data_IF_522118640136
#
_entry.id   IF_522118640136
#
_cell.length_a   1.000
_cell.length_b   1.000
_cell.length_c   1.000
_cell.angle_alpha   90.00
_cell.angle_beta   90.00
_cell.angle_gamma   90.00
#
_symmetry.space_group_name_H-M   'P 1'
#
loop_
_entity.id
_entity.type
_entity.pdbx_description
1 polymer ?
#
# COMPACT_ATOMS: atom_id res chain seq x y z
N UNK A 1 26.83 -17.03 -16.48
CA UNK A 1 26.83 -16.54 -14.91
C UNK A 1 26.88 -14.96 -14.74
N UNK A 2 28.22 -14.23 -14.78
CA UNK A 2 28.78 -12.92 -14.90
C UNK A 2 27.95 -11.74 -15.18
N UNK A 3 27.37 -12.08 -15.98
CA UNK A 3 26.47 -10.74 -16.88
C UNK A 3 25.54 -10.55 -15.78
N UNK A 4 24.64 -11.55 -15.53
CA UNK A 4 23.15 -11.51 -15.37
C UNK A 4 23.56 -10.86 -13.29
N UNK A 5 25.08 -11.37 -12.85
CA UNK A 5 25.64 -11.00 -11.37
C UNK A 5 25.61 -9.34 -11.61
N UNK A 6 26.24 -8.33 -12.49
CA UNK A 6 26.50 -7.36 -12.91
C UNK A 6 25.78 -6.50 -12.36
N UNK A 7 24.28 -6.89 -13.46
CA UNK A 7 22.68 -6.19 -13.60
C UNK A 7 22.49 -5.85 -12.31
N UNK A 8 21.89 -7.42 -11.36
CA UNK A 8 21.19 -7.20 -10.20
C UNK A 8 22.24 -6.32 -9.17
N UNK A 9 23.65 -6.38 -9.43
CA UNK A 9 24.25 -4.99 -8.57
C UNK A 9 24.29 -4.11 -8.72
N UNK A 10 24.34 -3.55 -10.43
CA UNK A 10 24.26 -2.12 -11.01
C UNK A 10 22.78 -1.75 -10.23
N UNK A 11 21.64 -2.76 -10.26
CA UNK A 11 20.01 -1.82 -10.01
C UNK A 11 19.96 -1.80 -8.42
N UNK A 12 20.72 -3.27 -7.55
CA UNK A 12 20.77 -2.88 -6.41
C UNK A 12 21.17 -1.57 -5.74
N UNK A 13 22.54 -1.34 -6.20
CA UNK A 13 23.34 -0.12 -5.98
C UNK A 13 22.13 1.25 -6.40
N UNK A 14 21.81 1.16 -7.28
CA UNK A 14 20.99 2.32 -8.11
C UNK A 14 19.76 2.78 -7.23
N UNK A 15 18.98 1.39 -6.86
CA UNK A 15 17.56 1.81 -6.44
C UNK A 15 17.51 1.65 -4.48
N UNK A 16 18.61 1.41 -4.26
CA UNK A 16 18.91 1.35 -2.30
C UNK A 16 18.78 2.50 -1.70
N UNK A 17 19.35 3.73 -2.89
CA UNK A 17 18.83 5.10 -1.61
C UNK A 17 17.59 5.06 -1.99
N UNK A 18 16.80 5.30 -2.90
CA UNK A 18 15.68 5.15 -3.36
C UNK A 18 14.61 4.84 -2.42
N UNK A 19 14.64 3.34 -2.22
CA UNK A 19 14.07 2.32 -1.41
C UNK A 19 14.08 2.56 0.19
N UNK A 20 15.25 2.75 0.40
CA UNK A 20 15.92 2.53 1.35
C UNK A 20 15.40 4.32 2.17
N UNK A 21 14.82 5.25 1.58
CA UNK A 21 14.00 6.50 1.80
C UNK A 21 12.25 6.63 1.83
N UNK A 22 12.16 5.54 0.82
CA UNK A 22 10.88 4.93 0.94
C UNK A 22 10.42 4.21 1.72
N UNK A 23 11.08 3.11 2.28
CA UNK A 23 10.37 2.76 3.50
C UNK A 23 10.57 3.42 4.74
N UNK A 24 12.00 4.52 4.93
CA UNK A 24 12.32 5.05 5.97
C UNK A 24 11.24 6.33 6.54
N UNK A 25 10.08 6.41 5.07
CA UNK A 25 9.14 7.81 5.32
C UNK A 25 7.60 7.04 6.11
N UNK A 26 8.15 5.75 6.28
CA UNK A 26 6.48 4.65 6.54
C UNK A 26 6.69 3.77 7.58
N UNK A 27 8.06 3.50 7.79
CA UNK A 27 8.18 3.06 9.22
C UNK A 27 9.14 4.00 10.29
N UNK A 28 8.95 4.02 10.92
CA UNK A 28 9.20 4.98 12.20
C UNK A 28 10.13 4.59 12.65
N UNK A 29 10.35 3.24 12.98
CA UNK A 29 11.69 2.41 14.11
C UNK A 29 12.81 1.96 12.65
N UNK A 30 14.26 2.86 13.06
CA UNK A 30 15.01 2.69 12.06
C UNK A 30 15.17 1.21 11.98
N UNK A 31 15.29 0.32 12.77
CA UNK A 31 16.08 -1.47 12.96
C UNK A 31 14.34 -1.95 11.66
N UNK A 32 13.66 -1.72 12.16
CA UNK A 32 12.54 -2.54 11.11
C UNK A 32 12.95 -1.81 9.60
N UNK A 33 13.01 -0.69 9.36
CA UNK A 33 13.13 0.17 8.21
C UNK A 33 14.45 -0.59 7.50
N UNK A 34 15.63 -1.22 8.31
CA UNK A 34 16.52 -1.57 7.86
C UNK A 34 16.49 -3.02 8.09
N UNK A 35 15.49 -3.69 8.50
CA UNK A 35 14.79 -5.31 8.28
C UNK A 35 14.50 -5.02 7.01
N UNK A 36 13.11 -4.27 6.50
CA UNK A 36 12.26 -4.48 5.70
C UNK A 36 13.36 -4.50 4.56
N UNK A 37 14.10 -3.12 4.18
CA UNK A 37 15.51 -2.94 3.59
C UNK A 37 15.88 -4.49 3.09
N UNK A 38 16.81 -4.95 3.77
CA UNK A 38 17.14 -6.00 3.61
C UNK A 38 16.69 -7.36 3.15
N UNK A 39 15.05 -7.54 3.63
CA UNK A 39 14.08 -8.54 3.10
C UNK A 39 14.31 -8.59 1.54
N UNK A 40 13.76 -7.28 1.11
CA UNK A 40 13.55 -6.93 0.00
C UNK A 40 14.55 -7.14 -1.20
N UNK A 41 15.36 -6.53 -0.58
CA UNK A 41 16.91 -7.13 -1.65
C UNK A 41 17.10 -8.79 -1.57
N UNK A 42 16.90 -9.35 -0.88
CA UNK A 42 17.35 -10.78 -0.22
C UNK A 42 15.81 -11.04 -1.33
N UNK A 43 14.90 -11.32 -1.02
CA UNK A 43 13.90 -11.69 -2.13
C UNK A 43 14.39 -11.21 -3.53
N UNK A 44 14.60 -10.17 -3.85
CA UNK A 44 15.07 -9.58 -5.10
C UNK A 44 16.38 -10.40 -5.89
N UNK A 45 17.48 -10.69 -5.05
CA UNK A 45 18.31 -11.35 -5.46
C UNK A 45 17.95 -13.29 -5.49
N UNK A 46 16.78 -13.77 -5.09
CA UNK A 46 16.52 -15.00 -5.06
C UNK A 46 15.28 -15.11 -6.37
N UNK A 47 14.47 -13.96 -6.37
CA UNK A 47 13.80 -14.08 -7.48
C UNK A 47 14.68 -13.81 -9.24
N UNK A 48 16.21 -13.35 -8.81
CA UNK A 48 16.52 -13.18 -9.85
C UNK A 48 17.00 -14.41 -10.53
N UNK A 49 17.18 -15.30 -9.36
CA UNK A 49 18.03 -16.86 -9.69
C UNK A 49 16.82 -17.84 -10.80
N UNK A 50 15.69 -17.40 -10.72
CA UNK A 50 14.96 -18.02 -11.32
C UNK A 50 14.76 -17.76 -13.00
N UNK A 51 14.23 -18.61 -13.22
CA UNK A 51 14.39 -18.58 -15.16
C UNK A 51 13.44 -17.31 -16.18
N UNK A 52 12.37 -16.94 -14.85
CA UNK A 52 11.98 -16.22 -15.80
C UNK A 52 12.49 -14.29 -15.47
N UNK A 53 12.78 -13.86 -16.34
CA UNK A 53 13.40 -12.62 -16.63
C UNK A 53 12.40 -11.33 -15.55
N UNK A 54 12.63 -10.48 -14.57
CA UNK A 54 11.79 -9.23 -14.14
C UNK A 54 11.88 -8.03 -15.11
N UNK A 55 11.34 -7.87 -15.97
CA UNK A 55 11.36 -6.61 -16.90
C UNK A 55 11.32 -5.52 -16.27
N UNK A 56 10.61 -5.43 -15.04
CA UNK A 56 10.73 -3.68 -14.72
C UNK A 56 11.23 -4.48 -13.02
N UNK A 57 12.58 -4.33 -12.78
CA UNK A 57 13.49 -4.68 -11.58
C UNK A 57 12.77 -3.57 -10.47
N UNK A 58 12.90 -2.32 -10.57
CA UNK A 58 12.39 -1.28 -9.75
C UNK A 58 10.98 -1.13 -9.30
N UNK A 59 10.18 -1.43 -10.47
CA UNK A 59 8.82 -1.73 -10.01
C UNK A 59 8.40 -2.96 -9.46
N UNK A 60 9.24 -3.65 -9.56
CA UNK A 60 9.09 -4.95 -8.72
C UNK A 60 9.82 -5.06 -7.29
N UNK A 61 10.44 -3.92 -6.91
CA UNK A 61 11.59 -3.76 -5.59
C UNK A 61 10.28 -3.24 -4.72
N UNK A 62 10.12 -2.01 -5.28
CA UNK A 62 8.76 -1.01 -4.71
C UNK A 62 7.45 -1.85 -4.43
N UNK A 63 6.93 -2.79 -5.11
CA UNK A 63 6.06 -3.76 -5.18
C UNK A 63 6.21 -4.87 -3.90
N UNK A 64 7.38 -5.56 -3.53
CA UNK A 64 7.95 -6.25 -2.58
C UNK A 64 8.39 -5.68 -0.94
N UNK A 65 8.90 -4.13 -1.24
CA UNK A 65 8.61 -3.48 -0.31
C UNK A 65 7.05 -2.67 0.03
N UNK A 66 6.47 -2.26 -0.48
CA UNK A 66 5.11 -2.50 0.11
C UNK A 66 4.53 -3.58 0.66
N UNK A 67 4.59 -4.75 0.25
CA UNK A 67 4.26 -6.27 0.60
C UNK A 67 4.37 -5.98 2.10
N UNK A 68 6.31 -5.95 2.43
CA UNK A 68 6.98 -5.97 3.51
C UNK A 68 6.50 -5.03 4.39
N UNK A 69 6.30 -3.80 3.64
CA UNK A 69 5.42 -3.01 4.71
C UNK A 69 4.27 -3.46 5.59
N UNK A 70 4.03 -3.52 4.58
CA UNK A 70 1.96 -3.83 5.31
C UNK A 70 2.15 -5.38 5.67
N UNK A 71 2.58 -6.08 5.85
CA UNK A 71 3.05 -7.05 6.78
C UNK A 71 3.70 -7.13 8.05
N UNK A 72 4.85 -5.73 8.18
CA UNK A 72 4.81 -5.14 9.32
C UNK A 72 4.29 -4.60 10.47
N UNK A 73 3.35 -3.83 9.60
CA UNK A 73 2.05 -3.40 10.46
C UNK A 73 0.81 -4.09 10.93
N UNK A 74 1.01 -5.55 9.98
CA UNK A 74 -0.63 -6.55 9.96
C UNK A 74 0.38 -6.98 11.49
N UNK A 75 1.72 -7.44 11.63
CA UNK A 75 2.58 -8.04 12.70
C UNK A 75 2.29 -7.11 14.01
N UNK A 76 2.18 -5.75 14.00
CA UNK A 76 2.24 -4.55 14.95
C UNK A 76 0.98 -4.15 15.34
N UNK A 77 0.04 -4.61 14.28
CA UNK A 77 -1.61 -4.32 14.69
C UNK A 77 -2.27 -4.82 15.92
N UNK A 78 -1.44 -5.40 17.16
CA UNK A 78 -1.21 -6.18 18.28
C UNK A 78 -1.70 -4.51 18.99
N UNK A 79 -0.65 -3.36 18.09
CA UNK A 79 -1.09 -2.18 19.27
C UNK A 79 -1.32 -0.99 18.28
N UNK A 80 -1.95 0.08 18.68
CA UNK A 80 -2.57 1.36 18.01
C UNK A 80 -1.53 2.48 17.36
N UNK A 81 -1.74 2.62 15.91
CA UNK A 81 -1.09 3.80 15.21
C UNK A 81 -1.96 4.97 15.28
N UNK A 82 -1.19 6.24 15.49
CA UNK A 82 -2.11 7.46 14.70
C UNK A 82 -1.64 8.08 13.78
N UNK A 83 -3.35 8.98 13.61
CA UNK A 83 -3.75 9.47 12.45
C UNK A 83 -2.69 10.37 11.83
N UNK A 84 -2.65 10.14 10.27
CA UNK A 84 -1.86 11.66 9.77
C UNK A 84 -3.26 12.79 8.92
N UNK A 85 -3.14 14.15 9.28
CA UNK A 85 -3.95 14.86 8.22
C UNK A 85 -3.72 14.91 6.50
N UNK A 86 -5.02 15.02 6.03
CA UNK A 86 -5.08 15.14 4.34
C UNK A 86 -4.68 16.90 4.32
N UNK A 87 -4.18 17.30 3.13
CA UNK A 87 -3.76 18.62 2.01
C UNK A 87 -5.33 18.77 1.42
N UNK A 88 -5.41 20.05 1.60
CA UNK A 88 -6.76 20.46 0.64
C UNK A 88 -5.95 20.79 -1.26
N UNK A 89 -6.20 20.61 -2.18
CA UNK A 89 -6.28 20.38 -3.43
C UNK A 89 -5.75 19.64 -4.25
N UNK A 90 -5.97 18.48 -3.53
CA UNK A 90 -5.93 17.13 -4.15
C UNK A 90 -7.11 16.58 -5.68
N UNK A 91 -6.58 16.54 -6.70
CA UNK A 91 -7.26 15.94 -7.51
C UNK A 91 -8.48 15.08 -7.43
N UNK A 92 -7.77 13.92 -6.35
CA UNK A 92 -8.29 12.87 -5.93
C UNK A 92 -9.10 13.15 -5.41
N UNK A 93 -9.44 14.48 -4.49
CA UNK A 93 -10.71 14.52 -3.68
C UNK A 93 -12.03 13.79 -3.87
N UNK A 94 -12.05 13.57 -5.12
CA UNK A 94 -13.67 13.74 -5.41
C UNK A 94 -14.03 12.28 -5.27
N UNK A 95 -13.09 11.23 -4.79
CA UNK A 95 -13.49 10.20 -4.75
C UNK A 95 -12.44 9.37 -3.35
N UNK A 96 -12.33 10.10 -2.80
CA UNK A 96 -12.79 10.00 -1.39
C UNK A 96 -13.52 8.46 -0.93
N UNK A 97 -12.89 7.46 -0.05
CA UNK A 97 -13.82 6.72 0.83
C UNK A 97 -14.30 7.05 1.95
N UNK A 98 -15.50 7.57 1.94
CA UNK A 98 -15.66 8.44 4.19
C UNK A 98 -15.98 6.93 4.51
N UNK A 99 -15.25 6.15 4.73
CA UNK A 99 -15.42 4.99 5.91
C UNK A 99 -15.43 5.67 7.19
N UNK A 100 -16.87 5.76 7.68
CA UNK A 100 -17.20 5.85 9.31
C UNK A 100 -16.78 4.67 10.11
N UNK A 101 -15.94 4.89 10.88
CA UNK A 101 -15.63 3.87 11.27
C UNK A 101 -16.46 4.16 12.91
N UNK A 102 -16.88 2.77 13.74
CA UNK A 102 -17.11 3.36 15.25
C UNK A 102 -16.43 3.94 16.12
N UNK A 103 -16.40 4.71 17.20
CA UNK A 103 -14.85 5.00 18.05
C UNK A 103 -14.58 3.85 18.73
N UNK A 104 -13.21 4.36 19.27
CA UNK A 104 -12.60 3.14 19.66
C UNK A 104 -12.92 2.97 20.80
N UNK A 105 -13.33 3.92 21.63
CA UNK A 105 -14.24 3.86 23.38
C UNK A 105 -15.60 3.48 23.45
N UNK A 106 -16.24 3.12 22.51
CA UNK A 106 -17.37 3.19 22.51
C UNK A 106 -18.24 1.53 23.18
N UNK A 107 -17.41 0.94 23.57
CA UNK A 107 -17.36 -0.46 24.40
C UNK A 107 -17.75 -1.50 23.92
N UNK A 108 -17.81 -2.82 23.72
CA UNK A 108 -17.09 -3.99 23.31
C UNK A 108 -18.63 -4.10 22.19
N UNK A 109 -19.56 -3.81 21.81
CA UNK A 109 -20.19 -3.62 20.96
C UNK A 109 -19.63 -2.79 19.62
N UNK A 110 -19.41 -1.72 19.41
CA UNK A 110 -19.03 -0.67 18.48
C UNK A 110 -17.18 -1.46 18.25
N UNK A 111 -16.72 -2.24 19.45
CA UNK A 111 -15.47 -3.01 18.72
C UNK A 111 -15.71 -4.14 17.82
N UNK A 112 -16.85 -4.58 18.18
CA UNK A 112 -17.20 -5.50 17.37
C UNK A 112 -17.67 -5.08 15.96
N UNK A 113 -18.46 -3.83 16.09
CA UNK A 113 -18.83 -3.37 15.08
C UNK A 113 -18.06 -3.28 14.24
N UNK A 114 -16.65 -2.45 14.87
CA UNK A 114 -15.16 -1.78 13.96
C UNK A 114 -14.23 -2.86 13.84
N UNK A 115 -14.52 -4.15 14.24
CA UNK A 115 -13.65 -5.31 13.65
C UNK A 115 -13.87 -5.62 12.85
N UNK A 116 -15.53 -6.22 12.13
CA UNK A 116 -16.18 -6.49 11.10
C UNK A 116 -16.00 -5.39 9.88
N UNK A 117 -16.50 -3.97 9.92
CA UNK A 117 -15.86 -3.18 9.04
C UNK A 117 -14.97 -3.67 8.49
N UNK A 118 -13.73 -3.33 9.03
CA UNK A 118 -12.52 -3.79 8.48
C UNK A 118 -12.35 -5.13 7.90
N UNK A 119 -12.45 -6.23 8.38
CA UNK A 119 -12.70 -7.30 8.02
C UNK A 119 -12.86 -6.91 6.34
N UNK A 120 -14.52 -6.32 6.17
CA UNK A 120 -14.85 -6.51 4.86
C UNK A 120 -14.45 -5.64 4.40
N UNK A 121 -13.33 -4.43 4.66
CA UNK A 121 -12.90 -3.87 3.82
C UNK A 121 -11.59 -4.62 3.51
N UNK A 122 -11.06 -4.89 4.16
CA UNK A 122 -9.83 -6.02 3.74
C UNK A 122 -10.50 -7.04 2.89
N UNK A 123 -11.18 -7.76 3.07
CA UNK A 123 -11.65 -8.51 1.50
C UNK A 123 -12.38 -8.19 0.45
N UNK A 124 -13.00 -6.53 0.43
CA UNK A 124 -13.27 -6.33 -0.74
C UNK A 124 -12.10 -5.52 -0.58
N UNK A 125 -10.99 -4.99 -0.28
CA UNK A 125 -9.27 -4.89 -1.09
C UNK A 125 -9.36 -5.59 -1.88
N UNK A 126 -8.89 -7.03 -1.06
CA UNK A 126 -8.59 -7.94 -2.05
C UNK A 126 -9.51 -8.88 -3.18
N UNK A 127 -10.53 -8.48 -3.41
CA UNK A 127 -11.57 -8.61 -4.60
C UNK A 127 -10.62 -7.64 -5.85
N UNK A 128 -10.14 -6.31 -5.59
CA UNK A 128 -9.95 -5.87 -6.73
C UNK A 128 -8.59 -5.73 -7.51
N UNK A 129 -8.73 -5.83 -8.77
CA UNK A 129 -7.22 -5.93 -9.47
C UNK A 129 -6.46 -5.07 -8.77
N UNK A 130 -5.14 -5.47 -8.90
CA UNK A 130 -3.83 -5.38 -8.45
C UNK A 130 -3.54 -4.04 -8.21
N UNK A 131 -3.37 -3.20 -9.44
CA UNK A 131 -3.18 -2.15 -10.19
C UNK A 131 -4.42 -1.08 -9.58
N UNK A 132 -5.32 -1.34 -9.18
CA UNK A 132 -6.31 -0.10 -8.69
C UNK A 132 -6.54 -0.16 -7.15
N UNK A 133 -6.06 -1.30 -6.38
CA UNK A 133 -5.54 -1.82 -4.91
C UNK A 133 -4.46 -1.13 -4.43
N UNK A 134 -3.77 -0.90 -5.07
CA UNK A 134 -2.38 -0.36 -5.26
C UNK A 134 -2.45 1.40 -5.01
N UNK A 135 -2.96 1.64 -6.22
CA UNK A 135 -3.34 3.25 -6.19
C UNK A 135 -4.50 3.61 -4.94
N UNK A 136 -5.10 2.97 -4.44
CA UNK A 136 -5.96 3.07 -3.48
C UNK A 136 -5.12 3.10 -2.11
N UNK A 137 -5.02 2.06 -1.76
CA UNK A 137 -4.14 1.89 -0.64
C UNK A 137 -3.05 3.43 -0.43
N UNK A 138 -2.25 3.57 -2.00
CA UNK A 138 -1.25 4.76 -2.01
C UNK A 138 -1.71 5.92 -1.63
N UNK A 139 -3.09 6.43 -1.73
CA UNK A 139 -3.18 7.23 -1.68
C UNK A 139 -3.96 7.48 -0.42
N UNK A 140 -4.97 6.86 -0.09
CA UNK A 140 -6.01 6.75 1.20
C UNK A 140 -5.21 6.47 2.08
N UNK A 141 -4.34 5.66 2.55
CA UNK A 141 -3.50 4.97 3.44
C UNK A 141 -2.51 5.72 3.85
N UNK A 142 -1.77 5.55 2.50
CA UNK A 142 -0.11 6.28 2.93
C UNK A 142 0.14 7.93 2.48
N UNK A 143 -1.38 8.60 1.75
CA UNK A 143 -0.63 10.07 1.59
C UNK A 143 -0.40 10.46 0.45
N UNK A 144 0.06 9.28 -0.45
CA UNK A 144 0.91 9.92 -1.60
C UNK A 144 0.36 10.45 -2.86
N UNK A 145 0.99 11.36 -2.79
CA UNK A 145 0.19 12.10 -3.95
C UNK A 145 0.11 11.45 -5.86
N UNK A 146 -0.86 11.72 -6.50
CA UNK A 146 -1.14 11.25 -7.88
C UNK A 146 -0.06 11.07 -8.85
N UNK A 147 0.56 13.32 -8.38
CA UNK A 147 1.58 13.63 -9.27
C UNK A 147 3.41 12.70 -9.12
N UNK A 148 3.34 12.16 -7.92
CA UNK A 148 4.26 11.82 -7.44
C UNK A 148 4.18 9.95 -7.56
N UNK A 149 3.50 9.04 -7.77
CA UNK A 149 2.69 8.63 -7.91
C UNK A 149 3.34 8.02 -9.47
N UNK A 150 2.57 9.10 -10.29
CA UNK A 150 2.88 9.30 -11.85
C UNK A 150 4.13 9.58 -12.16
N UNK A 151 4.96 10.59 -11.29
CA UNK A 151 6.91 10.20 -11.48
C UNK A 151 7.31 8.97 -11.22
N UNK A 152 7.04 8.41 -10.06
CA UNK A 152 7.72 6.97 -9.78
C UNK A 152 7.17 6.20 -10.89
N UNK A 153 5.80 5.63 -11.23
CA UNK A 153 5.66 4.52 -11.86
C UNK A 153 5.40 4.71 -13.57
N UNK A 154 5.42 6.16 -14.27
CA UNK A 154 5.57 6.25 -15.34
C UNK A 154 4.12 6.31 -15.92
N UNK A 155 3.10 5.87 -14.91
CA UNK A 155 1.84 5.99 -15.37
C UNK A 155 1.51 7.21 -15.22
N UNK A 156 0.28 7.61 -16.56
CA UNK A 156 -0.36 8.95 -16.67
C UNK A 156 -1.22 9.44 -15.25
N UNK A 157 -1.36 10.54 -14.73
CA UNK A 157 -2.44 11.20 -13.88
C UNK A 157 -3.63 10.92 -13.80
N UNK A 158 -4.42 10.41 -15.28
CA UNK A 158 -5.59 10.06 -15.48
C UNK A 158 -5.81 9.11 -15.18
N UNK A 159 -4.51 7.64 -15.56
CA UNK A 159 -4.73 6.55 -15.44
C UNK A 159 -4.82 6.36 -14.05
N UNK A 160 -3.91 6.58 -12.89
CA UNK A 160 -4.27 7.04 -11.67
C UNK A 160 -5.36 7.16 -11.22
N UNK A 161 -5.97 8.30 -11.42
CA UNK A 161 -7.08 8.93 -11.24
C UNK A 161 -8.52 7.88 -11.48
N UNK A 162 -8.83 7.42 -12.64
CA UNK A 162 -9.62 6.28 -12.72
C UNK A 162 -9.57 5.00 -12.19
N UNK A 163 -8.05 4.48 -11.98
CA UNK A 163 -7.87 3.29 -10.88
C UNK A 163 -8.33 3.89 -9.41
N UNK A 164 -8.23 4.72 -9.20
CA UNK A 164 -8.58 5.35 -7.78
C UNK A 164 -9.94 5.12 -7.56
N UNK A 165 -11.24 6.05 -8.57
CA UNK A 165 -12.03 5.82 -9.19
C UNK A 165 -12.65 4.44 -9.33
N UNK A 166 -12.12 3.73 -9.84
CA UNK A 166 -12.90 2.30 -9.70
C UNK A 166 -12.73 1.65 -8.47
N UNK A 167 -11.41 1.72 -7.34
CA UNK A 167 -11.55 1.05 -6.78
C UNK A 167 -12.54 1.64 -5.66
N UNK A 168 -12.60 2.93 -5.18
CA UNK A 168 -13.36 3.38 -4.81
C UNK A 168 -15.20 2.88 -4.83
N UNK A 169 -15.80 3.17 -6.42
CA UNK A 169 -16.81 2.49 -6.46
C UNK A 169 -17.26 1.11 -5.87
N UNK A 170 -15.97 0.31 -6.35
CA UNK A 170 -16.10 -1.43 -5.79
C UNK A 170 -16.32 -1.69 -4.27
N UNK A 171 -15.28 -0.37 -3.64
CA UNK A 171 -15.46 -0.79 -2.22
C UNK A 171 -16.91 -0.05 -1.94
N UNK A 172 -17.57 1.30 -2.05
CA UNK A 172 -18.50 1.51 -1.65
C UNK A 172 -19.77 0.46 -1.75
N UNK A 173 -19.63 -0.16 -2.75
CA UNK A 173 -20.61 -0.97 -3.25
C UNK A 173 -20.55 -2.29 -2.14
N UNK A 174 -19.52 -2.93 -2.22
CA UNK A 174 -19.10 -4.07 -1.58
C UNK A 174 -19.42 -4.05 0.18
N UNK A 175 -18.73 -2.38 0.42
CA UNK A 175 -19.06 -2.02 2.05
C UNK A 175 -20.71 -1.77 2.21
N UNK A 176 -21.17 -1.27 1.29
CA UNK A 176 -22.90 -1.09 1.31
C UNK A 176 -23.66 -1.71 2.12
N UNK A 177 -24.01 -3.06 2.26
CA UNK A 177 -24.52 -4.45 3.31
C UNK A 177 -23.78 -4.85 4.35
N UNK A 178 -22.76 -3.97 4.20
CA UNK A 178 -22.38 -4.13 6.07
C UNK A 178 -22.36 -2.75 6.39
N UNK A 179 -22.80 -1.72 5.97
CA UNK A 179 -23.14 -0.71 6.60
C UNK A 179 -25.12 -1.06 6.67
N UNK A 180 -25.61 -0.75 6.08
CA UNK A 180 -26.95 -1.31 5.97
C UNK A 180 -27.02 -1.86 7.26
N UNK A 181 -26.26 -3.11 7.89
CA UNK A 181 -26.44 -4.44 8.67
C UNK A 181 -26.43 -3.58 10.04
N UNK A 182 -25.11 -2.42 10.28
CA UNK A 182 -24.45 -2.15 11.14
C UNK A 182 -25.46 -0.64 11.15
N UNK A 183 -26.48 -0.39 10.36
CA UNK A 183 -27.17 0.96 11.13
C UNK A 183 -26.57 1.96 10.65
N UNK A 184 -25.83 2.61 9.93
CA UNK A 184 -24.59 3.53 9.38
C UNK A 184 -25.63 4.33 8.29
#
# INVERSE_FOLDING_TARGET
>A
MTERYRDITATVVRERARLANFIRRRIRDPGDAEDILQDVFHEFVQAYRLPAPIEQASAWLFRVARNRIIDSFRKKKEQPLPELSGDEGDPGSEYRLDLALPARDGGPEAAYARALLLKALQDALEELPPNQREVFIAHELEGQSFKDMAVETGVTLNTLLARKRYAVLHLRKRLRAIYDELGF
#
